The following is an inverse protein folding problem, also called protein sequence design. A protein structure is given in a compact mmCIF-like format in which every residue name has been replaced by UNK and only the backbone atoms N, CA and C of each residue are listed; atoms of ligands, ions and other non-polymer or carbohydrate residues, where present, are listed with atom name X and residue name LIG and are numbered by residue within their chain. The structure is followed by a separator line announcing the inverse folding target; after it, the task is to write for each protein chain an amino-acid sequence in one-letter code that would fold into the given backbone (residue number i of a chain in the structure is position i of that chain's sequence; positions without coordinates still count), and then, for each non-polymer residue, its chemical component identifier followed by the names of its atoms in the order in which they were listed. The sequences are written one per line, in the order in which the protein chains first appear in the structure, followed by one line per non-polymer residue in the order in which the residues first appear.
data_IF_790362396673
#
_entry.id   IF_790362396673
#
_cell.length_a   1.000
_cell.length_b   1.000
_cell.length_c   1.000
_cell.angle_alpha   90.00
_cell.angle_beta   90.00
_cell.angle_gamma   90.00
#
_symmetry.space_group_name_H-M   'P 1'
#
loop_
_entity.id
_entity.type
_entity.pdbx_description
1 polymer ?
#
# COMPACT_ATOMS: atom_id res chain seq x y z
N UNK A 1 2.03 -34.91 -10.55
CA UNK A 1 1.91 -33.91 -10.06
C UNK A 1 3.14 -32.99 -9.38
N UNK A 2 2.92 -32.11 -9.64
CA UNK A 2 3.73 -31.52 -8.65
C UNK A 2 3.34 -30.51 -7.56
N UNK A 3 4.85 -30.64 -6.53
CA UNK A 3 3.97 -29.97 -5.24
C UNK A 3 3.10 -28.31 -5.21
N UNK A 4 3.42 -27.50 -6.28
CA UNK A 4 2.53 -26.09 -6.33
C UNK A 4 0.96 -26.53 -7.19
N UNK A 5 1.08 -27.68 -8.44
CA UNK A 5 -0.14 -28.16 -8.76
C UNK A 5 -1.10 -28.75 -7.61
N UNK A 6 -0.25 -29.71 -6.72
CA UNK A 6 -1.47 -29.82 -5.35
C UNK A 6 -1.69 -28.89 -4.61
N UNK A 7 -0.74 -27.54 -3.84
CA UNK A 7 -1.19 -26.39 -3.45
C UNK A 7 -2.54 -25.87 -4.17
N UNK A 8 -1.95 -25.65 -5.08
CA UNK A 8 -3.34 -24.75 -6.08
C UNK A 8 -4.46 -25.66 -5.96
N UNK A 9 -4.39 -26.82 -6.33
CA UNK A 9 -5.75 -27.70 -6.17
C UNK A 9 -6.47 -27.84 -4.85
N UNK A 10 -5.75 -27.81 -3.76
CA UNK A 10 -5.95 -27.83 -2.34
C UNK A 10 -6.37 -26.35 -1.71
N UNK A 11 -5.82 -25.08 -2.14
CA UNK A 11 -6.19 -24.33 -2.45
C UNK A 11 -7.74 -23.59 -2.71
N UNK A 12 -8.04 -24.27 -3.92
CA UNK A 12 -9.23 -24.41 -4.72
C UNK A 12 -10.08 -24.84 -4.01
N UNK A 13 -10.10 -26.21 -3.60
CA UNK A 13 -10.56 -27.37 -3.13
C UNK A 13 -11.31 -26.53 -1.47
N UNK A 14 -10.50 -25.76 -0.94
CA UNK A 14 -10.65 -25.13 0.62
C UNK A 14 -11.33 -23.93 -0.25
N UNK A 15 -10.96 -23.21 -0.92
CA UNK A 15 -11.87 -21.79 -1.16
C UNK A 15 -13.26 -22.28 -1.60
N UNK A 16 -13.65 -23.24 -2.53
CA UNK A 16 -14.93 -23.53 -2.80
C UNK A 16 -15.69 -24.33 -1.88
N UNK A 17 -14.95 -24.41 -0.90
CA UNK A 17 -15.96 -24.74 0.48
C UNK A 17 -16.31 -24.48 1.31
N UNK A 18 -15.24 -23.38 1.39
CA UNK A 18 -15.83 -22.10 2.98
C UNK A 18 -15.28 -20.59 2.29
N UNK A 19 -15.14 -20.29 0.69
CA UNK A 19 -15.59 -19.13 0.42
C UNK A 19 -14.40 -18.10 0.43
N UNK A 20 -14.68 -16.93 0.26
CA UNK A 20 -13.63 -16.06 0.49
C UNK A 20 -13.47 -15.10 1.80
N UNK A 21 -14.88 -15.51 2.29
CA UNK A 21 -14.96 -15.12 4.20
C UNK A 21 -13.98 -15.72 4.77
N UNK A 22 -13.42 -17.06 4.44
CA UNK A 22 -12.78 -18.08 5.49
C UNK A 22 -11.28 -17.44 4.87
N UNK A 23 -10.85 -17.08 4.16
CA UNK A 23 -9.70 -17.03 3.83
C UNK A 23 -9.34 -15.25 4.43
N UNK A 24 -10.01 -14.08 4.21
CA UNK A 24 -10.18 -13.02 5.25
C UNK A 24 -9.73 -13.53 6.51
N UNK A 25 -11.11 -14.42 7.22
CA UNK A 25 -10.32 -14.88 8.48
C UNK A 25 -9.15 -15.23 9.13
N UNK A 26 -8.73 -16.14 8.18
CA UNK A 26 -7.27 -16.59 8.58
C UNK A 26 -6.09 -15.90 8.22
N UNK A 27 -6.45 -15.32 7.15
CA UNK A 27 -5.38 -13.98 7.04
C UNK A 27 -5.22 -13.17 7.99
N UNK A 28 -6.24 -12.67 8.59
CA UNK A 28 -6.26 -11.41 9.59
C UNK A 28 -5.89 -12.27 10.74
N UNK A 29 -6.52 -13.29 11.14
CA UNK A 29 -5.51 -14.39 12.32
C UNK A 29 -4.52 -14.39 12.54
N UNK A 30 -3.64 -14.87 11.25
CA UNK A 30 -2.07 -14.73 10.80
C UNK A 30 -1.56 -13.57 11.02
N UNK A 31 -2.01 -12.52 10.37
CA UNK A 31 -1.41 -11.36 10.54
C UNK A 31 -1.45 -10.50 11.89
N UNK A 32 -2.32 -10.60 12.57
CA UNK A 32 -2.16 -10.82 14.26
C UNK A 32 -1.00 -11.12 14.88
N UNK A 33 -1.42 -12.85 14.95
CA UNK A 33 -0.26 -13.49 15.61
C UNK A 33 1.16 -13.12 15.38
N UNK A 34 1.36 -12.75 13.72
CA UNK A 34 2.68 -12.59 13.23
C UNK A 34 2.65 -10.78 13.59
N UNK A 35 2.36 -9.76 14.20
CA UNK A 35 2.17 -9.14 14.53
C UNK A 35 2.37 -8.86 16.23
N UNK A 36 1.98 -9.70 16.90
CA UNK A 36 2.27 -10.20 18.30
C UNK A 36 3.58 -10.46 18.40
N UNK A 37 3.83 -11.34 17.72
CA UNK A 37 5.43 -11.92 17.79
C UNK A 37 6.54 -11.45 17.25
N UNK A 38 6.45 -10.62 16.12
CA UNK A 38 7.61 -9.59 15.51
C UNK A 38 7.20 -7.83 15.40
N UNK A 39 5.94 -7.76 15.97
CA UNK A 39 6.50 -6.48 16.30
C UNK A 39 5.98 -5.43 14.51
N UNK A 40 6.20 -4.55 15.17
CA UNK A 40 5.86 -3.26 14.30
C UNK A 40 6.85 -3.10 13.00
N UNK A 41 8.16 -3.40 13.72
CA UNK A 41 9.65 -2.83 12.88
C UNK A 41 9.69 -4.15 11.72
N UNK A 42 9.12 -5.54 12.17
CA UNK A 42 8.90 -6.87 11.31
C UNK A 42 8.20 -6.17 9.60
N UNK A 43 7.19 -5.84 9.77
CA UNK A 43 6.21 -5.19 9.05
C UNK A 43 6.92 -3.87 8.19
N UNK A 44 7.94 -2.88 8.90
CA UNK A 44 8.22 -2.01 8.16
C UNK A 44 9.54 -2.48 7.08
N UNK A 45 9.96 -3.68 7.46
CA UNK A 45 11.01 -4.10 6.77
C UNK A 45 10.52 -5.31 5.57
N UNK A 46 9.48 -5.59 5.83
CA UNK A 46 8.79 -6.16 5.09
C UNK A 46 8.05 -5.43 3.62
N UNK A 47 7.80 -4.50 3.84
CA UNK A 47 6.98 -3.15 2.88
C UNK A 47 7.76 -2.61 2.43
N UNK A 48 9.15 -2.42 3.47
CA UNK A 48 10.43 -1.90 2.40
C UNK A 48 10.80 -2.69 1.69
N UNK A 49 11.35 -3.67 1.39
CA UNK A 49 11.79 -5.23 0.44
C UNK A 49 10.95 -5.13 -0.61
N UNK A 50 9.26 -5.20 -0.32
CA UNK A 50 8.33 -5.25 -1.22
C UNK A 50 8.31 -3.99 -2.39
N UNK A 51 8.93 -2.71 -1.39
CA UNK A 51 8.82 -1.60 -2.58
C UNK A 51 10.07 -1.28 -3.24
N UNK A 52 11.15 -2.00 -2.95
CA UNK A 52 12.55 -1.79 -3.44
C UNK A 52 12.16 -2.68 -4.42
N UNK A 53 11.72 -4.53 -4.39
CA UNK A 53 11.16 -5.04 -5.41
C UNK A 53 10.73 -4.44 -6.37
N UNK A 54 9.53 -3.62 -6.32
CA UNK A 54 8.45 -2.84 -6.95
C UNK A 54 9.65 -1.94 -7.77
N UNK A 55 10.39 -1.04 -7.31
CA UNK A 55 10.80 -0.25 -7.88
C UNK A 55 11.94 -0.59 -8.78
N UNK A 56 12.40 -1.90 -8.41
CA UNK A 56 13.42 -2.61 -9.13
C UNK A 56 12.58 -2.79 -10.65
N UNK A 57 11.75 -4.27 -10.22
CA UNK A 57 11.26 -4.61 -11.65
C UNK A 57 10.53 -3.41 -12.63
N UNK A 58 9.87 -2.26 -12.26
CA UNK A 58 8.79 -1.59 -12.59
C UNK A 58 9.77 -0.09 -13.32
N UNK A 59 10.32 0.09 -12.90
CA UNK A 59 11.65 1.27 -12.91
C UNK A 59 10.65 2.66 -12.70
N UNK A 60 11.38 3.50 -12.44
CA UNK A 60 10.76 5.22 -12.78
C UNK A 60 9.66 5.71 -13.08
N UNK A 61 9.88 5.04 -14.71
CA UNK A 61 9.23 5.46 -15.34
C UNK A 61 7.34 4.81 -15.19
N UNK A 62 7.35 3.94 -14.73
CA UNK A 62 5.99 3.80 -14.22
C UNK A 62 5.69 4.01 -13.18
N UNK A 63 6.42 4.41 -12.06
CA UNK A 63 5.54 5.08 -10.95
C UNK A 63 5.14 6.83 -11.50
N UNK A 64 5.97 7.09 -12.18
CA UNK A 64 5.58 8.46 -13.11
C UNK A 64 3.97 8.45 -14.02
N UNK A 65 4.21 7.47 -14.52
CA UNK A 65 2.76 7.25 -15.19
C UNK A 65 1.92 7.26 -14.25
N UNK A 66 1.58 6.34 -13.50
CA UNK A 66 0.87 6.37 -12.09
C UNK A 66 0.30 7.25 -11.51
N UNK A 67 1.10 8.39 -10.97
CA UNK A 67 0.94 9.73 -10.43
C UNK A 67 0.17 10.55 -11.50
N UNK A 68 0.88 10.53 -12.82
CA UNK A 68 0.16 11.28 -13.47
C UNK A 68 -1.32 11.09 -14.06
N UNK A 69 -1.49 9.44 -14.03
CA UNK A 69 -3.21 9.12 -14.05
C UNK A 69 -3.90 9.70 -12.89
N UNK A 70 -3.52 9.51 -11.38
CA UNK A 70 -4.05 9.86 -10.36
C UNK A 70 -4.10 11.96 -10.41
N UNK A 71 -3.52 12.29 -11.09
CA UNK A 71 -2.95 13.54 -10.88
C UNK A 71 -4.46 14.31 -11.81
N UNK A 72 -4.47 13.32 -12.94
CA UNK A 72 -5.88 13.32 -14.02
C UNK A 72 -6.74 13.04 -13.79
N UNK A 73 -7.19 12.21 -12.72
CA UNK A 73 -8.36 11.36 -12.33
C UNK A 73 -8.55 12.24 -10.94
N UNK A 74 -8.35 13.06 -10.26
CA UNK A 74 -8.55 14.22 -9.11
C UNK A 74 -8.88 15.42 -10.18
N UNK A 75 -8.09 15.98 -11.17
CA UNK A 75 -8.24 17.20 -12.10
C UNK A 75 -9.81 16.79 -12.50
N UNK A 76 -10.26 15.91 -12.79
CA UNK A 76 -11.43 15.33 -13.27
C UNK A 76 -12.59 15.79 -12.44
N UNK A 77 -12.45 14.92 -11.19
CA UNK A 77 -13.37 15.21 -10.32
C UNK A 77 -13.05 17.02 -9.27
N UNK A 78 -12.16 17.42 -9.11
CA UNK A 78 -12.14 18.17 -7.86
C UNK A 78 -12.22 19.70 -9.10
N UNK A 79 -12.56 21.09 -8.49
CA UNK A 79 -13.36 22.48 -8.76
C UNK A 79 -11.61 23.74 -8.54
N UNK A 80 -11.63 24.22 -9.11
CA UNK A 80 -10.35 25.00 -8.24
C UNK A 80 -10.03 25.46 -7.10
N UNK A 81 -11.47 26.07 -6.32
CA UNK A 81 -10.88 26.10 -4.82
C UNK A 81 -9.94 24.64 -4.82
N UNK A 82 -10.44 23.62 -4.85
CA UNK A 82 -9.42 22.27 -4.13
C UNK A 82 -8.31 22.30 -4.21
N UNK A 83 -7.90 22.93 -5.29
CA UNK A 83 -5.97 23.27 -5.47
C UNK A 83 -6.10 24.50 -4.46
N UNK A 84 -6.36 25.72 -4.39
CA UNK A 84 -5.95 26.40 -3.76
C UNK A 84 -6.12 26.11 -2.15
N UNK A 85 -7.06 25.28 -1.74
CA UNK A 85 -7.00 25.27 -0.35
C UNK A 85 -5.91 23.25 -0.18
N UNK A 86 -5.42 23.09 -0.76
CA UNK A 86 -4.91 22.36 -0.38
C UNK A 86 -2.98 22.90 -1.11
N UNK A 87 -2.91 24.33 -1.43
CA UNK A 87 -1.59 25.33 -1.86
C UNK A 87 -1.35 25.68 -0.24
N UNK A 88 -2.67 26.55 0.45
CA UNK A 88 -2.59 26.49 1.58
C UNK A 88 -1.98 25.61 2.43
N UNK A 89 -2.24 24.76 2.26
CA UNK A 89 -2.25 23.54 3.38
C UNK A 89 -0.64 23.08 3.35
N UNK A 90 -0.41 22.82 2.10
CA UNK A 90 1.13 22.94 1.69
C UNK A 90 2.19 23.87 1.95
N UNK A 91 1.93 25.08 1.90
CA UNK A 91 2.59 26.56 2.54
C UNK A 91 2.92 26.47 3.49
N UNK A 92 1.25 26.48 4.96
CA UNK A 92 1.64 26.17 6.07
C UNK A 92 2.09 25.32 6.91
N UNK A 93 2.18 24.02 6.30
CA UNK A 93 2.78 23.04 6.87
C UNK A 93 4.57 23.13 6.25
N UNK A 94 5.33 24.02 5.43
CA UNK A 94 6.12 24.68 5.22
C UNK A 94 6.82 25.65 5.74
N UNK A 95 5.87 26.45 6.57
CA UNK A 95 6.01 27.43 7.50
C UNK A 95 6.47 26.72 8.93
N UNK A 96 5.36 26.32 9.16
CA UNK A 96 5.73 25.65 10.47
C UNK A 96 7.09 24.25 10.79
N UNK A 97 7.75 23.55 9.76
CA UNK A 97 8.85 23.03 9.95
C UNK A 97 9.70 23.99 9.76
N UNK A 98 9.52 24.92 8.97
CA UNK A 98 10.92 26.18 8.90
C UNK A 98 10.85 26.67 10.21
N UNK A 99 9.60 27.03 11.25
CA UNK A 99 9.75 27.82 12.86
C UNK A 99 10.00 26.65 13.64
N UNK A 100 9.88 25.19 13.14
CA UNK A 100 10.59 24.01 14.17
C UNK A 100 12.21 23.81 14.31
N UNK A 101 12.48 24.38 12.82
CA UNK A 101 14.05 23.72 12.65
C UNK A 101 14.87 24.95 12.87
N UNK A 102 14.56 26.03 13.79
CA UNK A 102 15.26 27.61 13.67
C UNK A 102 15.01 27.57 15.37
N UNK A 103 14.34 26.72 16.10
CA UNK A 103 14.52 26.58 17.68
C UNK A 103 15.09 25.85 17.99
#
# INVERSE_FOLDING_TARGET
MSTVEAGRKGGSVVRDKYGGEYYRQIGKKGGTALKEKRGSEYYRQIAQKGGQANVTKYGPAHFSEMGKKGGNATKARQDPDFYSRIGKLGGAARRRKKAEAQE
#
